data_IF_655493343991
#
_entry.id   IF_655493343991
#
_cell.length_a   1.000
_cell.length_b   1.000
_cell.length_c   1.000
_cell.angle_alpha   90.00
_cell.angle_beta   90.00
_cell.angle_gamma   90.00
#
_symmetry.space_group_name_H-M   'P 1'
#
loop_
_entity.id
_entity.type
_entity.pdbx_description
1 polymer ?
#
# COMPACT_ATOMS: atom_id res chain seq x y z
N UNK A 1 5.19 1.73 -6.91
CA UNK A 1 6.68 1.07 -7.79
C UNK A 1 7.06 2.20 -7.38
N UNK A 2 8.87 2.10 -7.11
CA UNK A 2 9.47 3.47 -6.92
C UNK A 2 9.42 4.02 -5.68
N UNK A 3 8.22 4.11 -5.28
CA UNK A 3 7.79 5.69 -4.63
C UNK A 3 9.16 5.49 -3.11
N UNK A 4 9.21 4.56 -3.21
CA UNK A 4 9.72 4.21 -1.38
C UNK A 4 8.93 3.61 -0.11
N UNK A 5 7.48 3.29 -0.58
CA UNK A 5 6.45 2.97 0.18
C UNK A 5 7.69 1.74 1.38
N UNK A 6 7.90 1.08 0.25
CA UNK A 6 8.85 -0.34 1.77
C UNK A 6 9.91 0.50 2.32
N UNK A 7 10.93 1.31 1.91
CA UNK A 7 11.64 1.98 2.53
C UNK A 7 10.88 2.64 3.97
N UNK A 8 9.96 3.58 3.57
CA UNK A 8 9.23 4.64 4.57
C UNK A 8 8.62 3.33 5.81
N UNK A 9 7.69 2.39 5.49
CA UNK A 9 7.08 1.53 6.51
C UNK A 9 8.76 0.93 6.93
N UNK A 10 9.71 0.58 6.90
CA UNK A 10 10.87 -0.29 7.13
C UNK A 10 11.34 0.84 8.51
N UNK A 11 11.06 2.37 7.83
CA UNK A 11 11.70 3.12 9.08
C UNK A 11 11.10 3.34 10.23
N UNK A 12 9.57 3.60 10.11
CA UNK A 12 8.57 3.89 10.74
C UNK A 12 8.62 2.64 11.85
N UNK A 13 8.50 1.52 11.27
CA UNK A 13 8.55 0.27 12.11
C UNK A 13 10.02 -0.31 13.26
N UNK A 14 11.12 0.67 12.34
CA UNK A 14 11.81 0.53 13.26
C UNK A 14 12.24 1.42 14.18
N UNK A 15 11.19 2.54 14.54
CA UNK A 15 11.36 3.75 15.37
C UNK A 15 9.71 3.67 16.29
N UNK A 16 8.93 2.51 15.75
CA UNK A 16 7.62 2.71 16.18
C UNK A 16 7.36 1.26 17.02
N UNK A 17 7.84 0.94 18.16
CA UNK A 17 6.96 -0.02 19.36
C UNK A 17 5.78 -0.65 18.65
N UNK A 18 5.31 -2.04 18.68
CA UNK A 18 4.34 -2.67 18.51
C UNK A 18 3.79 -2.27 17.30
N UNK A 19 4.19 -1.95 16.16
CA UNK A 19 3.86 -1.52 14.72
C UNK A 19 3.93 -3.30 14.16
N UNK A 20 2.68 -3.30 13.57
CA UNK A 20 3.14 -4.72 11.88
C UNK A 20 3.24 -3.78 10.76
N UNK A 21 3.54 -4.10 9.79
CA UNK A 21 3.52 -3.91 8.59
C UNK A 21 3.39 -4.93 7.70
N UNK A 22 1.94 -4.70 6.84
CA UNK A 22 1.66 -5.63 5.79
C UNK A 22 1.32 -5.14 4.78
N UNK A 23 2.62 -6.12 4.05
CA UNK A 23 3.33 -5.49 2.68
C UNK A 23 2.09 -6.58 1.40
N UNK A 24 1.17 -5.76 0.58
CA UNK A 24 0.36 -6.56 -0.23
C UNK A 24 1.67 -7.37 -1.19
N UNK A 25 2.96 -6.28 -2.01
CA UNK A 25 3.83 -7.32 -3.05
C UNK A 25 4.16 -8.39 -2.11
N UNK A 26 4.69 -8.28 -0.54
CA UNK A 26 5.57 -9.70 0.10
C UNK A 26 4.28 -10.63 -0.01
N UNK A 27 2.98 -10.62 0.46
CA UNK A 27 2.23 -11.31 0.11
C UNK A 27 2.28 -12.33 -0.93
N UNK A 28 1.76 -11.09 -1.96
CA UNK A 28 2.40 -11.52 -3.47
C UNK A 28 2.97 -12.70 -3.91
N UNK A 29 4.16 -12.46 -3.37
CA UNK A 29 5.69 -13.23 -3.87
C UNK A 29 5.91 -14.43 -2.89
N UNK A 30 4.73 -14.66 -1.75
CA UNK A 30 4.62 -15.45 -1.12
C UNK A 30 3.70 -16.73 -1.03
N UNK A 31 2.50 -16.03 -2.41
CA UNK A 31 1.87 -16.97 -2.84
C UNK A 31 2.30 -17.46 -4.07
N UNK A 32 3.02 -16.62 -4.94
CA UNK A 32 2.98 -16.85 -6.49
C UNK A 32 4.61 -17.90 -6.15
N UNK A 33 3.71 -19.25 -7.71
CA UNK A 33 5.20 -19.80 -7.96
C UNK A 33 6.20 -19.93 -9.08
N UNK A 34 7.40 -19.98 -9.06
CA UNK A 34 8.59 -19.52 -9.85
C UNK A 34 7.45 -19.53 -10.98
N UNK A 35 8.02 -18.54 -12.24
CA UNK A 35 7.20 -18.53 -13.06
C UNK A 35 5.78 -17.71 -13.52
N UNK A 36 5.07 -17.76 -12.51
CA UNK A 36 4.09 -17.14 -12.59
C UNK A 36 3.86 -15.77 -12.72
N UNK A 37 2.73 -14.95 -13.74
CA UNK A 37 2.84 -13.54 -13.99
C UNK A 37 2.21 -13.00 -12.44
N UNK A 38 2.91 -11.80 -12.35
CA UNK A 38 2.58 -11.07 -11.62
C UNK A 38 1.32 -10.57 -10.79
N UNK A 39 0.68 -10.65 -11.53
CA UNK A 39 -1.21 -10.62 -11.25
C UNK A 39 -2.17 -11.63 -11.04
N UNK A 40 -0.97 -12.83 -11.20
CA UNK A 40 -2.00 -13.99 -12.10
C UNK A 40 -3.13 -14.07 -10.58
N UNK A 41 -2.67 -13.68 -9.06
CA UNK A 41 -3.48 -14.89 -7.87
C UNK A 41 -3.68 -13.05 -7.31
N UNK A 42 -4.28 -12.26 -8.09
CA UNK A 42 -4.51 -11.35 -7.06
C UNK A 42 -5.57 -11.44 -6.09
N UNK A 43 -7.00 -12.54 -6.67
CA UNK A 43 -7.87 -12.54 -5.30
C UNK A 43 -7.31 -12.76 -4.41
N UNK A 44 -6.47 -14.07 -4.44
CA UNK A 44 -5.94 -14.69 -2.96
C UNK A 44 -5.48 -14.07 -2.38
N UNK A 45 -4.36 -12.97 -2.99
CA UNK A 45 -3.39 -11.55 -2.49
C UNK A 45 -4.14 -10.74 -1.64
N UNK A 46 -5.47 -10.44 -2.36
CA UNK A 46 -5.95 -9.59 -1.42
C UNK A 46 -6.88 -9.98 -0.38
N UNK A 47 -7.22 -11.23 -0.83
CA UNK A 47 -7.87 -12.08 0.46
C UNK A 47 -6.87 -11.93 1.68
N UNK A 48 -5.59 -12.59 1.35
CA UNK A 48 -4.73 -12.52 2.57
C UNK A 48 -4.24 -11.62 3.16
N UNK A 49 -4.14 -10.66 2.52
CA UNK A 49 -4.15 -9.05 2.99
C UNK A 49 -4.84 -8.26 3.76
N UNK A 50 -6.17 -8.66 3.53
CA UNK A 50 -7.42 -8.57 4.15
C UNK A 50 -7.43 -9.09 5.95
N UNK A 51 -7.09 -10.83 5.71
CA UNK A 51 -6.97 -11.42 7.04
C UNK A 51 -6.16 -10.83 7.39
N UNK A 52 -4.76 -10.82 7.13
CA UNK A 52 -3.88 -9.93 7.82
C UNK A 52 -4.04 -8.82 8.64
N UNK A 53 -4.32 -8.02 7.56
CA UNK A 53 -4.93 -6.37 8.43
C UNK A 53 -5.77 -6.75 9.42
N UNK A 54 -7.16 -7.07 9.59
CA UNK A 54 -8.17 -7.26 10.10
C UNK A 54 -7.44 -8.17 11.53
N UNK A 55 -6.59 -9.19 11.50
CA UNK A 55 -6.02 -9.42 12.37
C UNK A 55 -5.17 -8.99 13.12
N UNK A 56 -4.51 -7.83 12.74
CA UNK A 56 -3.90 -6.76 13.49
C UNK A 56 -4.72 -5.70 13.63
N UNK A 57 -5.54 -5.09 13.02
CA UNK A 57 -6.66 -4.02 14.05
C UNK A 57 -7.05 -4.46 15.24
N UNK A 58 -7.65 -5.96 15.26
CA UNK A 58 -7.87 -6.68 16.54
C UNK A 58 -7.55 -6.87 17.63
N UNK A 59 -6.02 -6.88 17.45
CA UNK A 59 -5.08 -7.19 18.10
C UNK A 59 -4.97 -5.95 18.94
N UNK A 60 -5.02 -6.16 20.67
CA UNK A 60 -4.77 -5.13 21.76
C UNK A 60 -3.40 -4.30 21.44
N UNK A 61 -2.53 -5.50 21.54
CA UNK A 61 -1.46 -5.22 21.47
C UNK A 61 -0.07 -4.67 20.57
N UNK A 62 -1.00 -4.41 19.43
CA UNK A 62 -0.53 -3.48 18.20
C UNK A 62 -1.35 -2.24 18.35
N UNK A 63 -0.08 -1.44 18.41
CA UNK A 63 -0.23 0.39 18.17
C UNK A 63 -0.68 0.45 16.81
N UNK A 64 0.26 0.08 16.27
CA UNK A 64 0.42 1.17 14.41
C UNK A 64 0.31 -0.57 13.42
N UNK A 65 -0.64 0.09 12.55
CA UNK A 65 -0.63 -1.08 11.43
C UNK A 65 -0.80 -0.55 10.39
N UNK A 66 0.14 -0.73 9.79
CA UNK A 66 0.74 0.11 8.12
C UNK A 66 0.30 -1.27 7.16
N UNK A 67 -0.33 -0.50 6.55
CA UNK A 67 -1.00 -1.69 5.21
C UNK A 67 0.15 -0.41 3.58
N UNK A 68 0.61 -1.30 3.32
CA UNK A 68 1.18 -1.16 2.56
C UNK A 68 1.08 -1.55 1.01
N UNK A 69 0.35 -0.74 0.17
CA UNK A 69 -0.50 -1.43 -0.86
C UNK A 69 -0.34 -0.22 -1.96
N UNK A 70 -0.64 -0.41 -3.14
CA UNK A 70 -0.69 1.17 -3.99
C UNK A 70 -2.16 1.58 -4.18
N UNK A 71 -2.24 2.15 -2.96
CA UNK A 71 -3.42 2.95 -3.10
C UNK A 71 -3.60 4.44 -3.38
N UNK A 72 -3.77 3.99 -4.91
CA UNK A 72 -3.19 5.42 -5.88
C UNK A 72 -4.61 6.22 -5.58
N UNK A 73 -6.24 5.98 -5.73
CA UNK A 73 -7.13 6.62 -5.38
C UNK A 73 -7.75 6.84 -4.06
N UNK A 74 -8.94 7.10 -4.04
CA UNK A 74 -9.83 7.40 -3.16
C UNK A 74 -10.65 5.74 -3.65
N UNK A 75 -10.52 5.87 -4.50
CA UNK A 75 -11.47 4.01 -5.43
C UNK A 75 -10.85 2.99 -4.13
N UNK A 76 -9.65 3.43 -4.47
CA UNK A 76 -8.73 1.90 -3.83
C UNK A 76 -8.79 1.75 -2.34
N UNK A 77 -8.53 2.88 -1.91
CA UNK A 77 -8.90 3.03 -0.33
C UNK A 77 -10.26 2.54 -0.17
N UNK A 78 -10.73 3.42 -0.36
CA UNK A 78 -12.35 2.94 -0.43
C UNK A 78 -12.45 1.40 -0.46
N UNK A 79 -12.26 0.39 -1.14
CA UNK A 79 -12.00 -0.73 -1.42
C UNK A 79 -11.41 -2.03 0.23
N UNK A 80 -10.42 -1.30 0.42
CA UNK A 80 -9.57 -1.55 1.44
C UNK A 80 -10.52 -1.40 2.73
N UNK A 81 -10.79 0.40 2.68
CA UNK A 81 -11.73 0.32 4.02
C UNK A 81 -12.85 -0.20 4.37
N UNK A 82 -13.29 -0.76 3.14
CA UNK A 82 -14.93 -1.38 2.76
C UNK A 82 -14.96 -2.75 3.66
N UNK A 83 -13.98 -2.99 3.81
CA UNK A 83 -13.23 -4.84 3.74
C UNK A 83 -12.85 -5.08 4.96
N UNK A 84 -12.91 -3.93 5.73
CA UNK A 84 -12.02 -4.26 7.51
C UNK A 84 -13.33 -3.25 7.87
N UNK A 85 -13.40 -4.38 9.28
CA UNK A 85 -13.45 -3.71 10.63
C UNK A 85 -12.83 -3.27 11.25
N UNK A 86 -12.94 -1.26 11.18
CA UNK A 86 -11.80 -0.55 12.26
C UNK A 86 -12.81 0.14 12.98
N UNK A 87 -12.60 0.30 14.34
CA UNK A 87 -13.26 0.53 15.10
C UNK A 87 -13.07 2.27 14.89
N UNK A 88 -13.98 2.95 15.24
CA UNK A 88 -14.11 4.46 15.04
C UNK A 88 -13.09 5.04 15.64
N UNK A 89 -12.94 4.58 17.15
CA UNK A 89 -11.47 5.45 17.74
C UNK A 89 -10.50 4.86 17.36
N UNK A 90 -10.24 4.03 16.01
CA UNK A 90 -9.05 3.71 15.23
C UNK A 90 -8.54 5.38 14.71
N UNK A 91 -7.42 5.74 14.90
CA UNK A 91 -6.77 6.83 13.54
C UNK A 91 -6.68 6.13 12.54
N UNK A 92 -7.28 6.69 11.41
CA UNK A 92 -6.52 6.27 10.15
C UNK A 92 -5.99 7.35 9.01
N UNK A 93 -4.86 7.03 8.93
CA UNK A 93 -3.91 8.14 8.61
C UNK A 93 -3.27 7.72 6.88
N UNK A 94 -4.01 8.46 5.86
CA UNK A 94 -2.91 8.54 4.62
C UNK A 94 -1.88 8.93 4.20
N UNK A 95 -0.75 8.13 4.14
CA UNK A 95 0.32 8.36 3.76
C UNK A 95 0.47 8.23 2.37
N UNK A 96 0.80 9.68 2.04
CA UNK A 96 1.37 9.69 0.73
C UNK A 96 2.53 9.79 0.05
N UNK A 97 3.32 9.17 -0.64
CA UNK A 97 4.82 9.50 -1.44
C UNK A 97 4.58 9.90 -2.54
N UNK A 98 5.07 11.20 -2.51
CA UNK A 98 4.87 12.28 -3.82
C UNK A 98 5.98 12.09 -4.56
N UNK A 99 7.20 10.83 -4.26
CA UNK A 99 8.13 11.26 -4.97
C UNK A 99 7.89 11.26 -6.60
N UNK A 100 8.41 11.98 -7.16
CA UNK A 100 8.50 12.39 -8.95
C UNK A 100 8.09 11.00 -9.53
N UNK A 101 7.50 11.11 -11.05
CA UNK A 101 7.90 10.12 -11.74
C UNK A 101 9.19 9.74 -12.53
N UNK A 102 9.87 10.53 -12.73
CA UNK A 102 11.78 10.43 -13.09
C UNK A 102 12.13 9.36 -12.02
N UNK A 103 12.16 10.10 -10.74
CA UNK A 103 12.77 8.82 -9.64
C UNK A 103 12.15 7.41 -9.61
N UNK A 104 11.01 7.07 -10.13
CA UNK A 104 10.30 6.36 -9.67
C UNK A 104 10.41 4.63 -10.72
N UNK A 105 10.87 5.91 -12.19
CA UNK A 105 11.24 4.65 -13.71
C UNK A 105 13.00 4.64 -13.22
N UNK A 106 13.57 5.39 -12.47
CA UNK A 106 14.84 5.64 -12.40
C UNK A 106 15.07 4.11 -11.27
N UNK A 107 14.24 4.08 -10.32
CA UNK A 107 14.26 3.15 -9.19
C UNK A 107 13.74 1.70 -10.12
N UNK A 108 12.79 1.92 -11.03
CA UNK A 108 12.46 0.96 -11.36
C UNK A 108 13.30 -0.18 -12.20
N UNK A 109 14.39 1.09 -13.14
CA UNK A 109 15.13 0.65 -13.97
C UNK A 109 16.79 -0.18 -13.21
N UNK A 110 16.57 -0.04 -12.15
CA UNK A 110 17.42 -0.67 -11.41
C UNK A 110 16.73 -1.95 -10.46
N UNK A 111 15.85 -2.44 -10.48
CA UNK A 111 15.32 -3.77 -10.35
C UNK A 111 15.36 -4.81 -11.36
N UNK A 112 14.76 -5.76 -10.69
CA UNK A 112 15.47 -6.83 -11.93
C UNK A 112 14.22 -8.01 -11.80
N UNK A 113 14.26 -9.04 -12.28
CA UNK A 113 13.01 -10.04 -12.13
C UNK A 113 11.77 -9.46 -12.52
N UNK A 114 10.82 -10.08 -11.74
CA UNK A 114 9.27 -9.51 -11.74
C UNK A 114 8.70 -8.61 -10.81
N UNK A 115 10.22 -7.60 -10.24
CA UNK A 115 9.90 -6.44 -9.28
C UNK A 115 9.96 -5.42 -10.18
N UNK A 116 10.67 -5.28 -11.50
CA UNK A 116 10.45 -4.64 -12.84
C UNK A 116 9.36 -4.67 -13.42
N UNK A 117 9.05 -3.77 -13.96
CA UNK A 117 7.72 -3.64 -14.29
C UNK A 117 8.12 -2.82 -15.62
N UNK A 118 7.23 -3.00 -16.24
CA UNK A 118 7.57 -2.08 -17.70
C UNK A 118 7.04 -0.94 -17.08
N UNK A 119 7.40 0.57 -18.62
CA UNK A 119 7.26 1.77 -18.01
C UNK A 119 6.09 2.15 -18.03
N UNK A 120 5.27 1.85 -18.96
CA UNK A 120 3.99 2.29 -18.92
C UNK A 120 3.22 1.94 -17.67
N UNK A 121 3.14 0.82 -17.25
CA UNK A 121 2.50 0.72 -16.12
C UNK A 121 2.86 1.74 -14.82
N UNK A 122 4.32 2.17 -14.52
CA UNK A 122 4.07 3.31 -13.84
C UNK A 122 4.01 4.33 -14.00
N UNK A 123 3.99 4.94 -15.60
CA UNK A 123 3.52 5.86 -16.12
C UNK A 123 1.81 5.98 -15.37
N UNK A 124 1.24 4.88 -16.30
CA UNK A 124 -0.22 4.62 -15.89
C UNK A 124 -0.96 5.20 -14.33
N UNK A 125 -0.23 4.29 -13.22
CA UNK A 125 -0.02 4.63 -12.36
C UNK A 125 -0.07 5.78 -11.69
N UNK A 126 1.03 6.24 -11.78
CA UNK A 126 1.24 8.05 -11.89
C UNK A 126 -0.03 9.26 -12.21
N UNK A 127 -0.33 8.71 -13.44
CA UNK A 127 -1.50 9.19 -13.68
C UNK A 127 -3.02 8.71 -13.30
N UNK A 128 -2.92 7.54 -12.64
CA UNK A 128 -4.48 7.84 -11.77
C UNK A 128 -3.85 8.43 -10.45
N UNK A 129 -2.87 8.15 -9.87
CA UNK A 129 -2.53 8.88 -8.69
C UNK A 129 -3.16 10.78 -8.59
N UNK A 130 -2.38 11.34 -9.90
CA UNK A 130 -2.70 12.50 -10.05
C UNK A 130 -4.03 12.91 -10.36
N UNK A 131 -4.70 12.13 -10.63
CA UNK A 131 -5.89 12.20 -11.20
C UNK A 131 -7.49 11.53 -10.83
N UNK A 132 -7.37 11.35 -9.67
CA UNK A 132 -8.22 10.17 -9.01
C UNK A 132 -9.09 11.11 -8.24
N UNK A 133 -10.56 10.95 -8.73
CA UNK A 133 -11.63 11.48 -8.01
C UNK A 133 -11.24 11.64 -6.40
N UNK A 134 -12.37 12.24 -5.60
CA UNK A 134 -12.38 12.05 -4.58
C UNK A 134 -13.91 11.58 -3.53
N UNK A 135 -13.69 10.30 -2.85
CA UNK A 135 -15.07 10.39 -1.99
C UNK A 135 -15.23 10.94 -0.50
N UNK A 136 -16.31 11.35 -0.50
CA UNK A 136 -16.59 11.76 0.33
C UNK A 136 -16.16 11.24 1.83
N UNK A 137 -16.92 10.02 1.63
CA UNK A 137 -17.09 9.26 3.07
C UNK A 137 -15.53 8.72 3.50
N UNK A 138 -14.85 8.39 2.38
CA UNK A 138 -13.34 8.40 2.39
C UNK A 138 -12.77 9.55 3.20
N UNK A 139 -12.66 10.53 2.95
CA UNK A 139 -12.27 11.70 3.86
C UNK A 139 -12.58 11.73 4.46
N UNK A 140 -13.41 11.60 5.11
CA UNK A 140 -14.67 11.70 6.45
C UNK A 140 -13.77 11.02 7.41
N UNK A 141 -13.23 9.45 6.84
CA UNK A 141 -12.92 8.37 7.64
C UNK A 141 -11.65 8.67 7.81
N UNK A 142 -10.86 9.57 7.11
CA UNK A 142 -9.43 9.23 7.13
C UNK A 142 -8.98 10.74 8.05
N UNK A 143 -8.73 10.29 9.53
CA UNK A 143 -8.33 11.41 10.10
C UNK A 143 -7.18 12.62 10.12
N UNK A 144 -6.21 11.76 8.73
CA UNK A 144 -4.80 12.95 8.50
C UNK A 144 -4.53 12.27 7.67
N UNK A 145 -3.61 13.49 6.47
CA UNK A 145 -3.15 13.06 5.55
C UNK A 145 -1.85 13.32 5.67
N UNK A 146 -0.88 12.66 5.56
CA UNK A 146 0.61 12.69 5.71
C UNK A 146 1.27 12.88 4.00
N UNK A 147 2.10 14.09 3.56
CA UNK A 147 2.90 14.04 2.81
C UNK A 147 4.00 14.07 2.71
N UNK A 148 5.00 12.59 2.00
CA UNK A 148 6.43 12.32 2.01
C UNK A 148 7.04 12.09 1.08
N UNK A 149 8.11 13.14 0.78
CA UNK A 149 8.69 12.70 -0.30
C UNK A 149 10.41 12.33 0.27
N UNK A 150 10.52 11.11 -0.62
CA UNK A 150 11.70 10.38 -0.34
C UNK A 150 12.28 10.53 -1.73
#
# INVERSE_FOLDING_TARGET
MGSGKSSWCRQWVSKHNKSIWISRDAIRYSILAPGEEYFSREQEVLKEFRRQAQNAIDDEEINYVLLDASHLSDKSIAKTLKNLNIPKDVRVVNVRLTTPLEVCLERNALREGRERVPNEVIKNAYSIFLNSGKIDWVRRRINDTWEVSI
#
